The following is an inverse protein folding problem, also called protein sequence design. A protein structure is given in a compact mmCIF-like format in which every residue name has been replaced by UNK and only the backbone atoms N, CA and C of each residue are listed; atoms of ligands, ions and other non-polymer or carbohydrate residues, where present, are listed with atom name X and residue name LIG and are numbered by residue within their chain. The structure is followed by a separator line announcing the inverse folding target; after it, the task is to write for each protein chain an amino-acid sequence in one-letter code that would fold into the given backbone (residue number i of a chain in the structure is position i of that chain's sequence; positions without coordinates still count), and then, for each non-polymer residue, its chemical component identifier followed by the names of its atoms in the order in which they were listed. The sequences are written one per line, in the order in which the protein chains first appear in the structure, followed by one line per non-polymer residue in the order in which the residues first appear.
data_IF_877733716691
#
_entry.id   IF_877733716691
#
_cell.length_a   1.000
_cell.length_b   1.000
_cell.length_c   1.000
_cell.angle_alpha   90.00
_cell.angle_beta   90.00
_cell.angle_gamma   90.00
#
_symmetry.space_group_name_H-M   'P 1'
#
loop_
_entity.id
_entity.type
_entity.pdbx_description
1 polymer ?
#
# COMPACT_ATOMS: atom_id res chain seq x y z
N UNK A 1 -76.54 43.38 -31.14
CA UNK A 1 -76.09 44.19 -30.80
C UNK A 1 -74.34 43.77 -30.06
N UNK A 2 -73.91 43.38 -30.74
CA UNK A 2 -72.62 42.35 -30.30
C UNK A 2 -71.46 42.78 -29.30
N UNK A 3 -71.24 42.03 -27.91
CA UNK A 3 -70.99 41.94 -26.87
C UNK A 3 -69.31 41.45 -27.63
N UNK A 4 -68.30 41.61 -28.34
CA UNK A 4 -66.73 41.04 -28.68
C UNK A 4 -66.35 42.30 -29.64
N UNK A 5 -65.82 43.23 -29.04
CA UNK A 5 -64.16 43.17 -29.66
C UNK A 5 -63.18 44.07 -28.66
N UNK A 6 -63.54 43.93 -26.92
CA UNK A 6 -62.38 45.00 -26.37
C UNK A 6 -61.11 44.30 -25.15
N UNK A 7 -61.47 42.55 -24.93
CA UNK A 7 -60.70 41.83 -24.12
C UNK A 7 -59.43 41.04 -25.26
N UNK A 8 -59.23 41.21 -26.28
CA UNK A 8 -58.75 40.41 -27.29
C UNK A 8 -57.05 41.38 -27.07
N UNK A 9 -57.27 42.93 -27.11
CA UNK A 9 -55.87 43.35 -27.58
C UNK A 9 -54.92 43.46 -26.37
N UNK A 10 -55.54 43.52 -24.96
CA UNK A 10 -55.40 43.52 -23.85
C UNK A 10 -54.46 42.32 -23.11
N UNK A 11 -55.60 41.35 -23.65
CA UNK A 11 -54.55 39.66 -23.06
C UNK A 11 -53.24 39.39 -24.29
N UNK A 12 -53.51 39.42 -25.41
CA UNK A 12 -51.92 39.29 -26.71
C UNK A 12 -51.26 40.12 -25.95
N UNK A 13 -51.51 41.62 -25.57
CA UNK A 13 -50.27 42.45 -25.50
C UNK A 13 -49.67 42.10 -24.14
N UNK A 14 -50.21 41.64 -23.34
CA UNK A 14 -49.35 40.98 -21.57
C UNK A 14 -48.75 39.55 -21.99
N UNK A 15 -49.71 39.10 -22.59
CA UNK A 15 -48.79 37.90 -23.24
C UNK A 15 -47.26 37.83 -24.08
N UNK A 16 -47.52 38.94 -25.36
CA UNK A 16 -45.86 39.51 -25.86
C UNK A 16 -45.34 40.15 -24.72
N UNK A 17 -45.78 40.45 -23.90
CA UNK A 17 -44.73 41.16 -22.99
C UNK A 17 -43.77 39.85 -21.85
N UNK A 18 -44.88 39.35 -21.56
CA UNK A 18 -44.23 38.08 -20.44
C UNK A 18 -43.76 37.11 -21.26
N UNK A 19 -43.88 37.05 -23.09
CA UNK A 19 -43.11 35.94 -23.97
C UNK A 19 -41.90 36.74 -23.94
N UNK A 20 -41.60 37.91 -23.88
CA UNK A 20 -40.31 38.66 -24.40
C UNK A 20 -39.58 38.74 -22.86
N UNK A 21 -40.19 38.98 -21.61
CA UNK A 21 -39.27 38.74 -20.64
C UNK A 21 -38.71 37.12 -20.17
N UNK A 22 -39.21 36.29 -20.41
CA UNK A 22 -38.93 35.15 -20.13
C UNK A 22 -38.05 35.02 -21.25
N UNK A 23 -37.62 35.35 -22.58
CA UNK A 23 -37.12 35.49 -23.13
C UNK A 23 -35.83 35.66 -22.91
N UNK A 24 -35.78 37.08 -22.51
CA UNK A 24 -34.65 38.11 -21.82
C UNK A 24 -33.67 37.39 -20.86
N UNK A 25 -35.11 36.35 -19.99
CA UNK A 25 -34.29 35.79 -18.71
C UNK A 25 -33.35 34.87 -19.42
N UNK A 26 -33.87 34.06 -19.96
CA UNK A 26 -33.23 32.54 -20.65
C UNK A 26 -32.00 33.34 -21.80
N UNK A 27 -32.17 34.51 -22.24
CA UNK A 27 -31.16 34.79 -22.79
C UNK A 27 -29.93 35.08 -22.25
N UNK A 28 -30.25 36.14 -21.27
CA UNK A 28 -29.18 36.74 -20.02
C UNK A 28 -28.68 35.11 -18.97
N UNK A 29 -29.49 34.39 -18.64
CA UNK A 29 -28.72 32.47 -18.03
C UNK A 29 -27.92 32.39 -19.27
N UNK A 30 -28.66 32.03 -20.46
CA UNK A 30 -27.56 31.59 -21.22
C UNK A 30 -26.49 32.22 -21.81
N UNK A 31 -26.17 33.84 -21.56
CA UNK A 31 -24.77 34.11 -21.89
C UNK A 31 -24.06 33.86 -20.77
N UNK A 32 -24.61 33.60 -19.55
CA UNK A 32 -23.87 33.46 -18.15
C UNK A 32 -23.29 31.82 -18.35
N UNK A 33 -23.99 31.24 -18.78
CA UNK A 33 -23.86 29.54 -18.67
C UNK A 33 -22.67 29.30 -19.87
N UNK A 34 -22.44 30.68 -20.95
CA UNK A 34 -21.83 30.99 -22.33
C UNK A 34 -20.44 30.98 -22.30
N UNK A 35 -19.87 30.84 -21.14
CA UNK A 35 -18.35 31.09 -21.20
C UNK A 35 -17.70 29.45 -21.39
N UNK A 36 -18.08 28.47 -21.55
CA UNK A 36 -17.62 27.76 -22.04
C UNK A 36 -18.31 27.06 -23.41
N UNK A 37 -17.88 27.36 -24.83
CA UNK A 37 -18.11 26.53 -26.15
C UNK A 37 -17.15 26.55 -26.52
N UNK A 38 -16.09 25.81 -26.05
CA UNK A 38 -15.31 25.48 -27.29
C UNK A 38 -15.85 24.52 -27.84
N UNK A 39 -15.44 24.28 -29.29
CA UNK A 39 -16.42 23.72 -30.01
C UNK A 39 -16.11 21.78 -29.43
N UNK A 40 -17.41 21.64 -30.50
CA UNK A 40 -17.86 19.71 -30.21
C UNK A 40 -16.63 19.29 -30.80
N UNK A 41 -15.74 18.33 -30.05
CA UNK A 41 -15.00 17.09 -30.23
C UNK A 41 -15.59 16.09 -29.53
N UNK A 42 -15.50 15.01 -30.05
CA UNK A 42 -15.56 13.72 -30.24
C UNK A 42 -15.65 12.90 -29.12
N UNK A 43 -16.42 12.28 -27.83
CA UNK A 43 -16.22 11.70 -26.94
C UNK A 43 -14.89 11.21 -26.66
N UNK A 44 -14.32 11.49 -25.86
CA UNK A 44 -13.12 10.83 -25.31
C UNK A 44 -13.71 10.62 -23.49
N UNK A 45 -13.72 9.59 -22.87
CA UNK A 45 -14.06 9.36 -21.53
C UNK A 45 -12.66 10.12 -20.45
N UNK A 46 -13.19 10.98 -19.41
CA UNK A 46 -12.09 11.59 -18.63
C UNK A 46 -10.55 10.23 -18.95
N UNK A 47 -9.93 10.73 -19.92
CA UNK A 47 -8.46 10.40 -19.43
C UNK A 47 -7.75 11.56 -18.58
N UNK A 48 -7.75 10.68 -17.47
CA UNK A 48 -6.91 11.17 -16.32
C UNK A 48 -5.71 11.04 -16.83
N UNK A 49 -5.32 12.48 -17.41
CA UNK A 49 -3.54 12.59 -17.99
C UNK A 49 -3.21 12.72 -16.76
N UNK A 50 -2.60 11.13 -16.26
CA UNK A 50 -1.62 11.38 -15.09
C UNK A 50 -0.43 11.96 -15.61
N UNK A 51 -0.14 13.08 -14.67
CA UNK A 51 0.72 13.52 -15.14
C UNK A 51 2.25 13.04 -15.21
N UNK A 52 3.05 12.47 -15.86
CA UNK A 52 3.98 11.85 -15.67
C UNK A 52 4.62 11.92 -14.04
N UNK A 53 4.88 11.39 -13.06
CA UNK A 53 5.37 11.07 -11.60
C UNK A 53 4.76 12.06 -10.66
N UNK A 54 3.25 11.77 -11.08
CA UNK A 54 2.42 12.18 -9.63
C UNK A 54 1.96 11.24 -8.90
N UNK A 55 1.99 11.12 -7.72
CA UNK A 55 1.55 10.07 -6.84
C UNK A 55 0.19 9.96 -7.27
N UNK A 56 -0.19 8.24 -7.46
CA UNK A 56 -2.03 8.02 -7.53
C UNK A 56 -2.40 7.76 -5.89
N UNK A 57 -3.65 7.75 -6.18
CA UNK A 57 -4.63 7.27 -5.35
C UNK A 57 -3.88 6.16 -3.87
N UNK A 58 -3.08 4.99 -4.80
CA UNK A 58 -2.48 3.86 -4.61
C UNK A 58 -1.33 4.56 -4.00
N UNK A 59 -0.79 5.49 -4.35
CA UNK A 59 0.37 6.16 -3.70
C UNK A 59 1.68 5.93 -4.38
N UNK A 60 1.76 4.78 -5.74
CA UNK A 60 2.41 4.64 -6.56
C UNK A 60 2.56 5.66 -7.49
N UNK A 61 3.87 6.16 -8.02
CA UNK A 61 3.99 6.93 -8.54
C UNK A 61 4.16 6.49 -9.97
N UNK A 62 3.34 7.19 -11.19
CA UNK A 62 3.08 6.67 -12.29
C UNK A 62 3.89 7.01 -13.29
N UNK A 63 3.80 6.32 -14.24
CA UNK A 63 4.88 6.95 -15.65
C UNK A 63 3.14 7.56 -16.66
N UNK A 64 4.01 7.69 -17.55
CA UNK A 64 2.40 8.51 -18.85
C UNK A 64 1.86 6.93 -19.42
N UNK A 65 0.65 7.52 -19.10
CA UNK A 65 -0.38 6.12 -19.71
C UNK A 65 -0.62 5.17 -18.78
N UNK A 66 0.16 4.73 -17.83
CA UNK A 66 -0.08 3.89 -16.10
C UNK A 66 -1.48 4.21 -15.44
N UNK A 67 -1.90 3.06 -15.19
CA UNK A 67 -2.61 3.13 -13.89
C UNK A 67 -2.42 2.05 -12.75
N UNK A 68 -2.67 2.22 -11.91
CA UNK A 68 -2.98 1.30 -10.68
C UNK A 68 -4.11 0.26 -10.97
N UNK A 69 -3.78 -0.89 -11.01
CA UNK A 69 -4.56 -1.69 -10.96
C UNK A 69 -4.88 -3.10 -9.81
N UNK A 70 -5.72 -3.60 -9.49
CA UNK A 70 -5.62 -5.20 -8.68
C UNK A 70 -4.32 -5.66 -9.24
N UNK A 71 -4.16 -5.65 -10.03
CA UNK A 71 -2.99 -7.01 -10.74
C UNK A 71 -1.82 -6.43 -11.09
N UNK A 72 -1.60 -5.08 -10.96
CA UNK A 72 -0.44 -4.83 -10.77
C UNK A 72 -0.52 -3.21 -11.37
N UNK A 73 0.85 -2.20 -12.05
CA UNK A 73 0.78 -0.71 -12.56
C UNK A 73 0.31 -1.43 -13.99
N UNK A 74 -0.39 -0.98 -14.72
CA UNK A 74 -1.04 -1.41 -16.13
C UNK A 74 -1.28 -0.20 -16.86
N UNK A 75 0.16 -0.55 -18.23
CA UNK A 75 0.52 0.92 -19.15
C UNK A 75 -0.35 0.40 -20.46
N UNK A 76 -1.12 1.05 -20.52
CA UNK A 76 -1.79 1.43 -22.13
C UNK A 76 -2.62 0.27 -22.35
N UNK A 77 -2.94 -0.66 -21.27
CA UNK A 77 -3.78 -1.88 -21.34
C UNK A 77 -3.23 -2.78 -22.18
N UNK A 78 -2.09 -3.14 -22.12
CA UNK A 78 -1.37 -4.00 -22.39
C UNK A 78 -0.35 -4.92 -21.33
N UNK A 79 0.61 -4.03 -20.51
CA UNK A 79 1.51 -4.12 -19.92
C UNK A 79 1.24 -4.18 -18.51
N UNK A 80 1.41 -5.33 -17.96
CA UNK A 80 1.69 -4.93 -16.10
C UNK A 80 2.70 -5.13 -15.70
N UNK A 81 3.38 -4.28 -15.07
CA UNK A 81 4.37 -3.94 -13.88
C UNK A 81 4.03 -4.35 -12.45
N UNK A 82 4.90 -5.35 -12.18
CA UNK A 82 4.80 -5.64 -10.72
C UNK A 82 5.44 -4.71 -9.82
N UNK A 83 5.30 -3.46 -9.03
CA UNK A 83 5.77 -2.74 -8.27
C UNK A 83 6.38 -3.25 -6.84
N UNK A 84 7.89 -2.74 -6.33
CA UNK A 84 7.87 -3.41 -5.23
C UNK A 84 6.67 -2.59 -3.80
N UNK A 85 6.02 -3.79 -3.00
CA UNK A 85 5.25 -3.10 -2.21
C UNK A 85 5.81 -2.06 -1.02
N UNK A 86 4.79 -1.22 -1.20
CA UNK A 86 4.88 -0.06 -0.10
C UNK A 86 4.84 -0.71 1.43
N UNK A 87 5.60 -0.06 2.11
CA UNK A 87 5.79 -0.67 3.87
C UNK A 87 4.51 -0.04 4.39
N UNK A 88 3.59 1.04 3.89
CA UNK A 88 2.46 0.76 4.72
C UNK A 88 1.21 0.37 4.22
N UNK A 89 1.15 -0.61 2.62
CA UNK A 89 0.37 -1.51 2.45
C UNK A 89 0.88 -2.87 2.77
N UNK A 90 1.70 -2.70 3.74
CA UNK A 90 2.12 -4.39 4.15
C UNK A 90 1.74 -4.32 5.92
N UNK A 91 1.06 -5.45 6.24
CA UNK A 91 0.93 -5.58 7.23
C UNK A 91 1.69 -7.02 7.53
N UNK A 92 2.48 -6.67 8.26
CA UNK A 92 3.47 -7.82 9.05
C UNK A 92 3.11 -8.45 10.52
N UNK A 93 2.84 -9.14 10.56
CA UNK A 93 3.10 -10.10 11.87
C UNK A 93 4.07 -11.52 11.94
N UNK A 94 4.79 -11.01 13.29
CA UNK A 94 6.13 -11.80 13.27
C UNK A 94 5.36 -12.86 15.34
N UNK A 95 5.84 -14.63 15.00
CA UNK A 95 5.64 -15.19 16.41
C UNK A 95 6.48 -16.33 16.42
N UNK A 96 7.41 -16.20 17.29
CA UNK A 96 8.47 -17.36 17.60
C UNK A 96 7.86 -18.29 18.58
N UNK A 97 7.83 -19.47 18.80
CA UNK A 97 8.23 -20.78 19.11
C UNK A 97 8.96 -21.19 20.38
N UNK A 98 8.86 -21.54 21.43
CA UNK A 98 9.86 -21.86 22.19
C UNK A 98 11.04 -22.87 21.65
N UNK A 99 12.18 -22.99 21.94
CA UNK A 99 13.34 -23.95 21.65
C UNK A 99 14.15 -24.53 22.79
N UNK A 100 14.72 -25.87 22.18
CA UNK A 100 15.61 -25.99 23.07
C UNK A 100 17.09 -25.48 22.76
N UNK A 101 17.73 -25.21 24.14
CA UNK A 101 18.88 -24.93 23.45
C UNK A 101 20.18 -25.17 22.48
N UNK A 102 20.75 -24.31 21.39
CA UNK A 102 21.70 -25.15 20.38
C UNK A 102 20.76 -25.46 19.14
N UNK A 103 19.01 -25.31 19.44
CA UNK A 103 18.34 -25.43 17.98
C UNK A 103 18.08 -24.25 17.54
N UNK A 104 17.36 -24.61 16.39
CA UNK A 104 16.87 -23.71 15.74
C UNK A 104 15.66 -23.34 15.94
N UNK A 105 15.39 -22.27 16.13
CA UNK A 105 13.92 -21.49 16.14
C UNK A 105 13.35 -20.37 15.00
N UNK A 106 12.35 -21.01 14.39
CA UNK A 106 11.82 -21.05 13.33
C UNK A 106 10.66 -19.48 13.92
N UNK A 107 10.69 -18.32 13.56
CA UNK A 107 10.15 -17.52 13.59
C UNK A 107 9.00 -17.09 12.27
N UNK A 108 7.94 -17.83 12.51
CA UNK A 108 6.84 -17.24 11.64
C UNK A 108 6.39 -16.24 11.41
N UNK A 109 6.72 -15.44 9.83
CA UNK A 109 6.33 -14.35 9.97
C UNK A 109 4.92 -14.70 8.69
N UNK A 110 3.99 -13.73 8.66
CA UNK A 110 2.82 -13.55 7.88
C UNK A 110 2.31 -12.23 7.73
N UNK A 111 2.30 -12.46 5.98
CA UNK A 111 2.43 -11.04 5.10
C UNK A 111 1.33 -10.95 4.72
N UNK A 112 0.68 -9.57 4.58
CA UNK A 112 -0.42 -9.13 3.98
C UNK A 112 -0.44 -7.72 3.34
N UNK A 113 -1.03 -8.24 2.11
CA UNK A 113 -0.90 -7.00 1.50
C UNK A 113 -2.35 -6.31 1.36
N UNK A 114 -2.19 -5.11 2.02
CA UNK A 114 -3.46 -4.04 2.54
C UNK A 114 -4.20 -3.13 1.27
N UNK A 115 -2.80 -3.07 0.50
CA UNK A 115 -3.13 -2.26 -0.55
C UNK A 115 -3.69 -2.92 -1.62
N UNK A 116 -4.65 -1.88 -2.72
CA UNK A 116 -5.20 -2.02 -4.14
C UNK A 116 -4.39 -2.64 -4.97
N UNK A 117 -3.05 -2.94 -4.63
CA UNK A 117 -1.76 -2.73 -6.53
C UNK A 117 -1.74 -4.29 -6.00
N UNK A 118 -1.15 -5.36 -6.63
CA UNK A 118 -0.29 -6.00 -6.58
C UNK A 118 0.91 -6.39 -6.50
N UNK A 119 1.94 -6.53 -5.70
CA UNK A 119 3.58 -6.09 -5.62
C UNK A 119 3.74 -7.08 -4.97
N UNK A 120 5.79 -6.72 -5.11
CA UNK A 120 6.79 -7.92 -4.96
C UNK A 120 7.25 -7.54 -3.32
N UNK A 121 8.09 -8.34 -2.83
CA UNK A 121 8.19 -8.17 -1.39
C UNK A 121 9.65 -8.93 -1.46
N UNK A 122 10.18 -9.26 -0.29
CA UNK A 122 11.19 -10.35 -0.37
C UNK A 122 11.58 -10.34 1.29
N UNK A 123 11.80 -11.77 2.12
CA UNK A 123 12.17 -11.51 3.48
C UNK A 123 13.64 -10.77 4.11
N UNK A 124 14.32 -10.32 2.90
CA UNK A 124 15.48 -9.73 3.31
C UNK A 124 15.21 -8.36 3.51
N UNK A 125 13.44 -7.86 3.46
CA UNK A 125 13.43 -6.45 4.59
C UNK A 125 13.08 -6.60 5.80
N UNK A 126 13.43 -7.72 6.12
CA UNK A 126 12.93 -8.01 7.67
C UNK A 126 14.04 -8.40 8.48
N UNK A 127 14.56 -8.05 9.57
CA UNK A 127 15.45 -8.30 10.49
C UNK A 127 15.08 -8.85 12.07
N UNK A 128 15.90 -9.75 12.12
CA UNK A 128 15.60 -10.75 13.30
C UNK A 128 16.42 -10.26 14.26
N UNK A 129 16.44 -9.93 15.29
CA UNK A 129 16.98 -9.39 16.60
C UNK A 129 16.47 -10.37 17.50
N UNK A 130 17.60 -10.78 18.72
CA UNK A 130 17.10 -11.91 19.68
C UNK A 130 18.17 -11.24 20.92
N UNK A 131 17.54 -10.96 22.19
CA UNK A 131 18.03 -10.51 23.28
C UNK A 131 17.69 -11.68 24.78
N UNK A 132 18.59 -11.33 25.24
CA UNK A 132 18.12 -11.83 26.55
C UNK A 132 18.83 -11.26 27.78
N UNK A 133 17.59 -10.39 28.74
CA UNK A 133 18.45 -9.33 29.82
C UNK A 133 18.07 -8.10 28.72
N UNK A 134 19.48 -7.39 29.22
CA UNK A 134 20.25 -6.40 28.35
C UNK A 134 21.00 -6.51 27.30
N UNK A 135 21.47 -7.90 27.06
CA UNK A 135 22.47 -8.36 26.06
C UNK A 135 21.78 -8.57 24.55
N UNK A 136 22.68 -8.64 23.72
CA UNK A 136 21.87 -8.53 22.42
C UNK A 136 23.02 -10.46 22.16
N UNK A 137 21.75 -11.06 21.38
CA UNK A 137 22.55 -12.68 21.33
C UNK A 137 22.48 -12.65 20.02
N UNK A 138 21.69 -12.40 19.16
CA UNK A 138 21.53 -12.02 17.57
C UNK A 138 21.10 -10.81 17.00
N UNK A 139 21.61 -10.45 15.79
CA UNK A 139 21.34 -9.39 15.12
C UNK A 139 21.09 -9.04 13.54
N UNK A 140 19.85 -9.44 12.97
CA UNK A 140 20.54 -9.89 11.58
C UNK A 140 20.44 -8.86 10.78
N UNK A 141 20.10 -7.59 11.22
CA UNK A 141 20.77 -6.05 10.20
C UNK A 141 22.01 -5.86 10.32
N UNK A 142 22.86 -6.17 11.12
CA UNK A 142 23.96 -6.43 11.40
C UNK A 142 25.05 -7.24 10.66
N UNK A 143 24.65 -8.55 9.77
CA UNK A 143 24.94 -9.13 8.84
C UNK A 143 25.98 -8.77 7.57
N UNK A 144 26.37 -8.87 7.65
CA UNK A 144 27.39 -8.91 6.21
C UNK A 144 26.59 -9.30 5.30
N UNK A 145 26.27 -10.27 5.03
CA UNK A 145 25.13 -10.83 4.17
C UNK A 145 23.63 -11.18 4.91
N UNK A 146 22.29 -10.71 4.15
CA UNK A 146 21.38 -10.85 4.46
C UNK A 146 21.13 -12.52 4.78
N UNK A 147 21.03 -12.76 6.11
CA UNK A 147 20.29 -14.62 6.30
C UNK A 147 19.38 -14.87 5.80
N UNK A 148 18.46 -13.99 5.24
CA UNK A 148 16.82 -14.24 5.27
C UNK A 148 16.96 -14.48 3.62
N UNK A 149 16.10 -15.30 3.23
CA UNK A 149 16.07 -15.81 1.56
C UNK A 149 15.83 -14.42 0.79
N UNK A 150 16.55 -14.35 -0.74
CA UNK A 150 16.00 -13.29 -1.68
C UNK A 150 14.90 -13.71 -2.44
N UNK A 151 14.34 -15.09 -2.11
CA UNK A 151 12.77 -14.85 -2.67
C UNK A 151 12.03 -13.85 -2.81
N UNK A 152 11.63 -13.83 -4.47
CA UNK A 152 10.67 -12.80 -4.68
C UNK A 152 8.92 -12.96 -4.40
N UNK A 153 8.55 -12.53 -3.63
CA UNK A 153 7.03 -13.05 -3.17
C UNK A 153 5.96 -11.97 -3.54
N UNK A 154 5.26 -12.44 -4.66
CA UNK A 154 4.36 -11.81 -4.84
C UNK A 154 3.16 -11.97 -4.23
N UNK A 155 2.64 -10.00 -3.91
CA UNK A 155 1.26 -10.37 -3.01
C UNK A 155 -0.03 -9.38 -3.84
N UNK A 156 -1.18 -10.39 -4.44
CA UNK A 156 -2.38 -9.86 -4.27
C UNK A 156 -2.84 -8.54 -3.31
N UNK A 157 -3.67 -8.01 -3.83
CA UNK A 157 -4.66 -7.14 -2.64
C UNK A 157 -5.38 -8.00 -1.84
N UNK A 158 -5.34 -7.59 -0.69
CA UNK A 158 -5.57 -8.79 0.02
C UNK A 158 -5.44 -10.45 0.33
N UNK A 159 -4.24 -10.22 -0.19
CA UNK A 159 -3.54 -11.31 -0.31
C UNK A 159 -2.52 -11.83 1.21
N UNK A 160 -2.51 -13.24 1.45
CA UNK A 160 -1.76 -13.32 2.72
C UNK A 160 -0.43 -14.22 2.51
N UNK A 161 0.83 -13.94 2.85
CA UNK A 161 1.86 -15.31 3.02
C UNK A 161 1.99 -15.68 4.05
N UNK A 162 2.60 -16.82 4.41
CA UNK A 162 3.31 -17.04 5.52
C UNK A 162 4.69 -17.65 4.98
N UNK A 163 5.83 -17.31 5.88
CA UNK A 163 6.99 -18.13 6.10
C UNK A 163 7.78 -17.70 7.56
N UNK A 164 8.87 -17.95 7.29
CA UNK A 164 9.74 -18.26 8.56
C UNK A 164 11.18 -17.66 8.71
N UNK A 165 11.35 -17.26 9.22
CA UNK A 165 12.27 -16.39 9.67
C UNK A 165 13.56 -17.30 10.72
N UNK A 166 14.92 -17.44 10.62
CA UNK A 166 15.61 -18.30 11.52
C UNK A 166 16.41 -17.84 12.28
N UNK A 167 16.56 -18.11 13.59
CA UNK A 167 17.97 -17.83 15.13
C UNK A 167 18.23 -19.48 15.00
N UNK A 168 19.58 -19.97 14.69
CA UNK A 168 20.13 -20.65 14.57
C UNK A 168 20.26 -21.51 16.07
N UNK A 169 19.87 -20.88 17.28
CA UNK A 169 19.98 -20.96 18.60
C UNK A 169 21.68 -20.85 19.14
N UNK A 170 21.98 -20.44 18.09
CA UNK A 170 23.44 -19.58 18.88
C UNK A 170 24.05 -18.21 19.15
N UNK A 171 24.92 -17.85 20.14
CA UNK A 171 25.09 -16.64 20.46
C UNK A 171 26.40 -16.11 19.69
N UNK A 172 25.74 -14.50 18.99
CA UNK A 172 26.62 -13.88 18.26
C UNK A 172 27.14 -12.44 18.34
N UNK A 173 27.98 -12.25 18.66
CA UNK A 173 28.67 -11.07 18.43
C UNK A 173 28.52 -10.27 17.20
N UNK A 174 28.18 -8.52 17.31
CA UNK A 174 28.12 -7.01 16.00
C UNK A 174 27.32 -8.39 15.02
N UNK A 175 25.81 -8.82 15.60
CA UNK A 175 25.10 -9.43 14.23
C UNK A 175 25.01 -10.62 14.38
N UNK A 176 25.77 -11.44 13.10
CA UNK A 176 25.91 -13.04 13.24
C UNK A 176 27.36 -13.18 13.10
N UNK A 177 27.85 -12.72 13.75
CA UNK A 177 30.03 -13.10 13.92
C UNK A 177 29.99 -13.81 14.60
N UNK A 178 30.53 -15.29 14.98
CA UNK A 178 30.84 -15.74 15.66
C UNK A 178 31.99 -15.74 16.32
N UNK A 179 31.92 -15.02 17.60
CA UNK A 179 32.94 -15.12 18.89
C UNK A 179 34.06 -15.72 18.74
N UNK A 180 35.41 -15.11 19.13
CA UNK A 180 36.52 -16.04 19.33
C UNK A 180 36.58 -17.30 19.50
N UNK A 181 37.07 -18.14 19.34
CA UNK A 181 36.66 -19.80 20.11
C UNK A 181 34.91 -20.57 19.57
N UNK A 182 34.32 -20.22 18.16
CA UNK A 182 33.12 -19.84 18.28
C UNK A 182 32.05 -19.39 18.85
N UNK A 183 30.73 -20.05 18.28
CA UNK A 183 29.83 -19.58 18.73
C UNK A 183 29.62 -20.45 19.46
N UNK A 184 28.36 -20.12 20.52
CA UNK A 184 27.79 -20.82 22.02
C UNK A 184 26.55 -21.22 22.09
N UNK A 185 26.13 -21.78 22.23
CA UNK A 185 24.69 -22.39 22.24
C UNK A 185 24.12 -21.41 23.28
N UNK A 186 23.01 -21.10 22.73
CA UNK A 186 22.38 -20.15 24.23
C UNK A 186 21.32 -20.63 25.03
N UNK A 187 22.06 -20.22 26.46
CA UNK A 187 21.85 -21.00 27.78
C UNK A 187 20.11 -21.01 27.81
N UNK A 188 19.73 -21.98 28.74
CA UNK A 188 18.53 -22.16 28.86
C UNK A 188 17.86 -20.67 29.74
N UNK A 189 16.87 -20.36 29.09
CA UNK A 189 16.66 -18.99 30.24
C UNK A 189 14.91 -18.23 29.16
N UNK A 190 15.28 -16.81 29.45
CA UNK A 190 14.07 -15.48 28.78
C UNK A 190 14.59 -15.17 27.51
N UNK A 191 14.24 -15.18 26.19
CA UNK A 191 14.80 -14.88 25.34
C UNK A 191 13.38 -13.41 24.90
N UNK A 192 13.80 -12.48 24.32
CA UNK A 192 12.58 -11.59 23.32
C UNK A 192 13.26 -11.69 21.96
N UNK A 193 12.32 -11.91 21.53
CA UNK A 193 12.81 -12.18 20.03
C UNK A 193 11.85 -11.13 19.48
N UNK A 194 12.18 -10.37 18.51
CA UNK A 194 11.91 -9.03 17.77
C UNK A 194 11.66 -9.11 16.55
N UNK A 195 10.69 -9.29 15.47
CA UNK A 195 11.38 -8.64 14.05
C UNK A 195 10.73 -7.77 13.58
N UNK A 196 11.80 -6.87 12.67
CA UNK A 196 11.55 -5.75 12.45
C UNK A 196 11.41 -5.37 10.93
N UNK A 197 10.56 -4.40 10.52
CA UNK A 197 10.71 -4.45 8.72
C UNK A 197 11.29 -2.69 8.96
N UNK A 198 12.52 -2.46 8.37
CA UNK A 198 13.08 -0.91 8.05
C UNK A 198 13.24 -0.77 9.71
N UNK A 199 13.09 0.30 9.99
CA UNK A 199 12.77 0.78 12.05
C UNK A 199 11.41 -0.08 12.33
N UNK A 200 10.60 -0.21 11.79
CA UNK A 200 9.55 -0.40 12.37
C UNK A 200 9.46 -2.04 12.95
N UNK A 201 8.75 -1.94 14.49
CA UNK A 201 8.56 -3.24 15.07
C UNK A 201 7.55 -3.86 14.33
N UNK A 202 7.67 -5.68 13.46
CA UNK A 202 6.74 -5.70 13.44
C UNK A 202 5.63 -7.06 13.86
N UNK A 203 6.43 -7.57 15.04
CA UNK A 203 6.06 -8.20 16.24
C UNK A 203 7.42 -8.55 16.99
N UNK A 204 7.09 -8.81 18.56
CA UNK A 204 7.77 -9.72 19.16
C UNK A 204 7.36 -10.02 20.18
N UNK A 205 7.62 -11.53 20.60
CA UNK A 205 7.48 -12.52 21.26
C UNK A 205 8.66 -13.18 22.42
N UNK A 206 8.38 -13.26 23.50
CA UNK A 206 9.02 -13.65 24.62
C UNK A 206 8.94 -15.19 24.84
N UNK A 207 10.15 -16.00 24.61
CA UNK A 207 9.79 -17.60 24.37
C UNK A 207 11.23 -17.49 25.29
N UNK A 208 10.81 -19.24 26.09
CA UNK A 208 11.86 -19.76 26.86
C UNK A 208 12.52 -21.02 25.55
N UNK A 209 13.99 -20.51 25.91
CA UNK A 209 15.21 -21.44 25.51
C UNK A 209 15.11 -22.46 26.86
N UNK A 210 14.75 -23.60 26.10
CA UNK A 210 14.96 -25.07 27.30
C UNK A 210 15.94 -25.47 27.31
N UNK A 211 16.27 -26.44 28.40
CA UNK A 211 18.27 -27.02 28.20
C UNK A 211 17.70 -28.32 27.00
N UNK A 212 19.18 -28.20 26.51
CA UNK A 212 19.32 -29.30 25.33
C UNK A 212 19.19 -31.03 26.18
N UNK A 213 18.21 -31.88 25.25
CA UNK A 213 18.20 -33.07 25.95
C UNK A 213 18.89 -33.81 26.50
#
# INVERSE_FOLDING_TARGET
MNLWPRRIITGLGLLLIIALIVWGIVAAVRAIGGAFSASPVPQSTPQSVVQSGALDASGYTLKGGQEATADGLLTDGTTIDIPACLDRDITATAKASPVASGSAMPVTLTLENRGSVACSTSLTRFNLAVTTGDHQVYDSSRCADSQQSSMTLLLRPGGTWSGSLSWDGYVYTNGCTAPAGGASAAAAGTYKVAVTMGTREVGSTVVDVTPAP
#
